data_IF_146867651011
#
_entry.id   IF_146867651011
#
_cell.length_a   1.000
_cell.length_b   1.000
_cell.length_c   1.000
_cell.angle_alpha   90.00
_cell.angle_beta   90.00
_cell.angle_gamma   90.00
#
_symmetry.space_group_name_H-M   'P 1'
#
loop_
_entity.id
_entity.type
_entity.pdbx_description
1 polymer ?
#
# COMPACT_ATOMS: atom_id res chain seq x y z
N UNK A 1 14.43 -4.41 -0.61
CA UNK A 1 13.45 -5.05 0.58
C UNK A 1 13.03 -4.94 1.72
N UNK A 2 14.37 -5.69 2.53
CA UNK A 2 14.48 -5.87 3.80
C UNK A 2 14.42 -4.65 4.70
N UNK A 3 15.09 -3.50 4.17
CA UNK A 3 15.59 -2.18 5.02
C UNK A 3 13.83 -1.13 4.73
N UNK A 4 13.07 -1.62 3.49
CA UNK A 4 11.72 -0.59 3.34
C UNK A 4 10.82 -1.15 4.46
N UNK A 5 10.57 -2.67 4.57
CA UNK A 5 9.47 -3.02 5.19
C UNK A 5 9.47 -2.37 6.98
N UNK A 6 10.96 -2.72 7.28
CA UNK A 6 11.60 -2.14 8.68
C UNK A 6 10.84 -0.59 8.71
N UNK A 7 11.21 0.01 7.83
CA UNK A 7 11.01 1.33 7.97
C UNK A 7 9.81 2.39 7.44
N UNK A 8 8.93 1.33 7.10
CA UNK A 8 7.36 1.65 6.96
C UNK A 8 6.38 0.77 7.50
N UNK A 9 7.02 -0.16 8.36
CA UNK A 9 5.85 -0.80 9.00
C UNK A 9 6.72 -1.16 10.45
N UNK A 10 7.61 -2.01 10.24
CA UNK A 10 8.25 -2.49 11.42
C UNK A 10 8.79 -2.05 12.71
N UNK A 11 9.41 -1.28 12.58
CA UNK A 11 9.58 0.09 13.19
C UNK A 11 8.31 0.72 14.03
N UNK A 12 7.19 0.85 13.39
CA UNK A 12 5.96 1.65 13.97
C UNK A 12 5.06 0.37 14.68
N UNK A 13 4.89 -0.86 14.35
CA UNK A 13 4.16 -1.88 15.10
C UNK A 13 5.01 -2.93 15.48
N UNK A 14 4.34 -2.93 17.33
CA UNK A 14 4.72 -3.52 18.58
C UNK A 14 4.71 -5.15 17.93
N UNK A 15 5.35 -5.76 18.03
CA UNK A 15 5.41 -7.68 17.32
C UNK A 15 4.97 -8.02 18.74
N UNK A 16 3.71 -8.37 18.67
CA UNK A 16 3.44 -9.43 20.07
C UNK A 16 4.18 -10.81 19.98
N UNK A 17 3.81 -11.84 19.08
CA UNK A 17 4.13 -12.84 19.10
C UNK A 17 4.37 -13.16 17.39
N UNK A 18 4.74 -13.96 17.15
CA UNK A 18 4.90 -14.73 15.55
C UNK A 18 4.04 -14.94 14.53
N UNK A 19 2.79 -15.22 15.11
CA UNK A 19 1.59 -15.23 14.30
C UNK A 19 1.26 -13.52 13.94
N UNK A 20 1.17 -12.57 14.97
CA UNK A 20 1.25 -11.24 14.63
C UNK A 20 2.23 -10.78 13.80
N UNK A 21 3.62 -11.01 13.63
CA UNK A 21 4.89 -10.79 12.75
C UNK A 21 4.05 -11.44 11.40
N UNK A 22 3.43 -12.50 10.95
CA UNK A 22 3.10 -13.26 9.96
C UNK A 22 1.79 -12.26 9.21
N UNK A 23 1.14 -11.84 10.32
CA UNK A 23 -0.05 -11.15 9.81
C UNK A 23 0.29 -9.66 9.34
N UNK A 24 1.13 -8.60 9.85
CA UNK A 24 1.71 -7.59 9.68
C UNK A 24 2.67 -7.67 8.39
N UNK A 25 3.43 -8.62 8.11
CA UNK A 25 4.03 -9.39 7.11
C UNK A 25 3.22 -9.55 5.67
N UNK A 26 1.95 -10.38 6.08
CA UNK A 26 1.29 -10.81 5.38
C UNK A 26 0.50 -9.09 4.55
N UNK A 27 -0.11 -8.56 5.67
CA UNK A 27 -0.63 -6.69 4.82
C UNK A 27 0.38 -5.91 4.21
N UNK A 28 1.48 -5.93 4.74
CA UNK A 28 2.52 -5.07 4.40
C UNK A 28 3.09 -6.02 2.99
N UNK A 29 3.02 -6.85 2.49
CA UNK A 29 2.99 -7.79 1.26
C UNK A 29 1.82 -7.14 0.49
N UNK A 30 0.70 -7.35 1.04
CA UNK A 30 -0.36 -6.97 -0.18
C UNK A 30 -0.04 -5.51 -0.47
N UNK A 31 -0.10 -4.70 0.75
CA UNK A 31 -0.02 -3.08 0.26
C UNK A 31 1.50 -2.84 -0.84
N UNK A 32 2.22 -3.52 -0.29
CA UNK A 32 3.68 -3.14 -1.10
C UNK A 32 3.54 -3.68 -2.65
N UNK A 33 2.43 -4.71 -3.27
CA UNK A 33 2.09 -5.63 -4.42
C UNK A 33 1.03 -4.79 -5.26
N UNK A 34 0.11 -4.53 -4.16
CA UNK A 34 -0.98 -3.77 -5.35
C UNK A 34 -1.43 -2.39 -4.89
N UNK A 35 -0.55 -1.40 -4.03
CA UNK A 35 -0.95 -0.16 -3.39
C UNK A 35 0.75 0.89 -3.61
N UNK A 36 1.55 0.36 -3.16
CA UNK A 36 3.09 0.85 -3.28
C UNK A 36 3.29 1.32 -4.35
N UNK A 37 3.33 2.40 -4.74
CA UNK A 37 4.09 3.74 -5.50
C UNK A 37 5.35 2.75 -6.43
N UNK A 38 5.72 2.62 -7.05
CA UNK A 38 7.35 1.91 -7.60
C UNK A 38 7.83 2.62 -8.95
N UNK A 39 8.88 3.86 -8.31
CA UNK A 39 9.53 4.42 -9.09
C UNK A 39 9.68 3.63 -10.25
N UNK A 40 10.64 3.05 -10.57
CA UNK A 40 11.10 2.10 -11.47
C UNK A 40 9.74 1.03 -12.45
N UNK A 41 8.44 1.55 -11.98
CA UNK A 41 7.08 1.25 -12.69
C UNK A 41 6.59 2.23 -12.91
N UNK A 42 6.86 3.19 -13.09
CA UNK A 42 6.54 4.79 -13.61
C UNK A 42 5.07 4.72 -12.11
N UNK A 43 5.38 4.61 -10.92
CA UNK A 43 4.67 4.71 -9.58
C UNK A 43 3.59 3.47 -9.84
N UNK A 44 3.09 2.63 -10.61
CA UNK A 44 2.98 1.47 -10.45
C UNK A 44 3.32 0.30 -9.79
N UNK A 45 2.03 -0.23 -8.89
CA UNK A 45 2.70 -1.12 -8.24
C UNK A 45 3.04 -2.80 -8.73
N UNK A 46 3.57 -3.31 -8.40
CA UNK A 46 3.69 -4.97 -9.10
C UNK A 46 2.91 -5.38 -9.99
N UNK A 47 1.66 -5.68 -8.86
CA UNK A 47 0.40 -6.54 -9.68
C UNK A 47 -0.22 -5.43 -10.65
N UNK A 48 -0.25 -4.02 -10.63
CA UNK A 48 -1.23 -3.56 -11.53
C UNK A 48 -0.78 -3.36 -12.76
N UNK A 49 -1.57 -4.57 -13.54
CA UNK A 49 -1.01 -4.64 -15.10
C UNK A 49 -1.80 -3.33 -16.18
N UNK A 50 -2.31 -2.55 -16.20
CA UNK A 50 -2.80 -1.16 -16.65
C UNK A 50 -2.08 -0.14 -15.93
N UNK A 51 -2.23 0.71 -16.76
CA UNK A 51 -1.87 2.17 -16.66
C UNK A 51 -2.99 2.72 -15.81
N UNK A 52 -2.93 3.48 -14.73
CA UNK A 52 -4.15 3.97 -14.16
C UNK A 52 -4.59 5.15 -15.32
N UNK A 53 -5.41 5.30 -16.25
CA UNK A 53 -5.83 6.14 -17.15
C UNK A 53 -5.28 7.79 -16.60
N UNK A 54 -4.57 8.42 -16.91
CA UNK A 54 -3.47 9.52 -16.78
C UNK A 54 -5.45 11.13 -16.93
N UNK A 55 -5.57 11.50 -15.59
CA UNK A 55 -6.97 11.99 -15.29
C UNK A 55 -6.75 13.34 -16.16
N UNK A 56 -7.62 13.26 -17.28
CA UNK A 56 -7.85 13.85 -18.57
C UNK A 56 -9.42 13.80 -18.01
N UNK A 57 -9.63 15.05 -17.24
CA UNK A 57 -10.98 14.93 -17.17
C UNK A 57 -11.59 14.01 -15.90
N UNK A 58 -10.99 14.72 -14.31
CA UNK A 58 -11.87 13.84 -13.41
C UNK A 58 -13.25 14.55 -13.60
N UNK A 59 -14.21 13.95 -13.47
CA UNK A 59 -15.31 14.20 -12.87
C UNK A 59 -15.12 13.78 -11.56
N UNK A 60 -15.86 14.57 -10.55
CA UNK A 60 -15.73 14.39 -9.10
C UNK A 60 -16.05 13.24 -8.72
N UNK A 61 -14.70 12.48 -8.88
CA UNK A 61 -14.94 10.85 -8.15
C UNK A 61 -14.65 10.90 -6.42
N UNK A 62 -15.00 10.72 -5.71
CA UNK A 62 -15.08 10.45 -4.47
C UNK A 62 -13.46 9.98 -4.18
N UNK A 63 -12.77 10.34 -3.38
CA UNK A 63 -11.25 9.55 -2.62
C UNK A 63 -11.75 8.83 -1.69
N UNK A 64 -11.44 7.72 -1.60
CA UNK A 64 -11.79 6.74 -0.61
C UNK A 64 -10.12 6.37 0.22
N UNK A 65 -9.96 6.46 1.87
CA UNK A 65 -8.77 6.38 2.15
C UNK A 65 -9.43 4.94 3.11
N UNK A 66 -8.58 3.73 3.05
CA UNK A 66 -7.99 2.56 3.71
C UNK A 66 -7.05 2.14 4.57
N UNK A 67 -7.14 2.48 5.99
CA UNK A 67 -6.13 2.46 6.73
C UNK A 67 -5.87 0.68 6.67
N UNK A 68 -4.22 0.58 6.99
CA UNK A 68 -3.58 -0.28 7.11
C UNK A 68 -2.40 -0.76 8.38
N UNK A 69 -2.05 -1.94 8.69
CA UNK A 69 -1.96 -1.96 9.64
C UNK A 69 -2.04 -1.40 10.85
N UNK A 70 -3.08 -0.85 11.42
CA UNK A 70 -3.24 -0.29 12.29
C UNK A 70 -3.69 1.91 12.00
N UNK A 71 -3.49 1.87 10.85
CA UNK A 71 -3.18 3.19 10.42
C UNK A 71 -1.84 3.59 10.32
N UNK A 72 -0.81 3.00 10.66
CA UNK A 72 0.85 3.35 9.85
C UNK A 72 0.85 3.68 8.28
N UNK A 73 0.23 2.69 7.41
CA UNK A 73 -0.41 2.80 6.16
C UNK A 73 -1.66 3.42 5.53
N UNK A 74 -1.69 4.48 4.86
CA UNK A 74 -2.94 4.96 4.46
C UNK A 74 -2.90 4.55 2.76
N UNK A 75 -3.86 3.82 2.15
CA UNK A 75 -4.09 3.62 0.96
C UNK A 75 -5.25 4.45 0.60
N UNK A 76 -5.16 5.11 -0.98
CA UNK A 76 -6.12 5.82 -1.42
C UNK A 76 -6.61 5.22 -2.64
N UNK A 77 -7.70 5.46 -2.88
CA UNK A 77 -8.63 4.90 -4.35
C UNK A 77 -9.40 5.86 -4.73
N UNK A 78 -10.10 5.82 -6.20
CA UNK A 78 -11.21 6.94 -6.42
C UNK A 78 -12.47 5.42 -6.31
N UNK A 79 -13.71 6.00 -6.14
CA UNK A 79 -14.26 5.27 -6.44
C UNK A 79 -15.19 4.94 -7.84
N UNK A 80 -14.91 3.97 -7.92
CA UNK A 80 -15.98 3.35 -9.72
C UNK A 80 -16.90 4.32 -10.11
#
# INVERSE_FOLDING_TARGET
>A
MIGTVRREALDHVLIMNEAHARQVLAEYRNHYNRHRPHRSRDQRPPEAQEQPAVPHQLEPRRLLRTCVLGGVINEYRYAA
#
